data_IF_876569784370
#
_entry.id   IF_876569784370
#
_cell.length_a   1.000
_cell.length_b   1.000
_cell.length_c   1.000
_cell.angle_alpha   90.00
_cell.angle_beta   90.00
_cell.angle_gamma   90.00
#
_symmetry.space_group_name_H-M   'P 1'
#
loop_
_entity.id
_entity.type
_entity.pdbx_description
1 polymer ?
#
# COMPACT_ATOMS: atom_id res chain seq x y z
N UNK A 1 19.51 18.02 34.42
CA UNK A 1 19.71 18.59 35.63
C UNK A 1 20.63 18.83 36.29
N UNK A 2 20.73 19.85 37.28
CA UNK A 2 21.74 20.57 38.16
C UNK A 2 22.61 19.92 39.23
N UNK A 3 23.83 19.06 39.00
CA UNK A 3 24.69 18.61 40.00
C UNK A 3 25.95 19.11 40.67
N UNK A 4 25.88 19.79 42.17
CA UNK A 4 26.99 20.28 42.76
C UNK A 4 28.16 19.23 43.01
N UNK A 5 29.13 19.74 42.81
CA UNK A 5 30.38 18.55 42.81
C UNK A 5 30.80 19.17 43.93
N UNK A 6 30.88 18.90 45.09
CA UNK A 6 31.43 19.04 46.44
C UNK A 6 32.82 18.57 46.27
N UNK A 7 33.64 19.69 47.57
CA UNK A 7 35.23 18.99 47.62
C UNK A 7 34.57 17.83 48.72
N UNK A 8 34.97 16.95 48.63
CA UNK A 8 35.48 15.66 49.40
C UNK A 8 35.93 16.16 50.82
N UNK A 9 35.98 15.58 51.74
CA UNK A 9 36.74 15.23 53.08
C UNK A 9 38.23 14.51 52.80
N UNK A 10 38.97 15.49 53.01
CA UNK A 10 40.13 14.31 53.24
C UNK A 10 41.05 13.38 54.20
N UNK A 11 39.96 13.94 55.10
CA UNK A 11 40.41 13.19 56.26
C UNK A 11 39.91 13.75 57.64
N UNK A 12 39.90 13.10 59.08
CA UNK A 12 39.31 13.79 59.98
C UNK A 12 39.76 15.20 60.79
N UNK A 13 40.89 15.48 60.13
CA UNK A 13 41.27 16.56 60.74
C UNK A 13 41.86 17.85 59.48
N UNK A 14 41.48 17.78 58.87
CA UNK A 14 41.19 18.52 57.80
C UNK A 14 40.29 19.17 57.34
N UNK A 15 40.21 20.84 57.36
CA UNK A 15 39.29 21.81 56.72
C UNK A 15 39.02 22.40 55.64
N UNK A 16 40.41 22.47 54.85
CA UNK A 16 40.62 23.40 53.92
C UNK A 16 41.34 22.57 52.60
N UNK A 17 41.29 23.15 51.42
CA UNK A 17 42.15 22.21 50.35
C UNK A 17 42.41 23.10 49.09
N UNK A 18 43.22 23.15 48.08
CA UNK A 18 43.43 24.05 47.28
C UNK A 18 43.35 23.52 45.82
N UNK A 19 42.93 24.46 45.23
CA UNK A 19 42.58 23.60 43.61
C UNK A 19 44.10 23.62 43.06
N UNK A 20 44.46 22.35 42.55
CA UNK A 20 46.44 22.24 42.00
C UNK A 20 45.40 22.05 40.37
N UNK A 21 45.00 21.40 40.19
CA UNK A 21 45.04 21.20 38.69
C UNK A 21 43.29 21.12 37.92
N UNK A 22 43.21 21.82 37.29
CA UNK A 22 41.68 21.41 36.38
C UNK A 22 42.45 20.91 35.16
N UNK A 23 41.51 19.44 34.59
CA UNK A 23 42.06 18.42 33.69
C UNK A 23 41.23 18.72 32.59
N UNK A 24 40.14 19.56 32.65
CA UNK A 24 38.75 19.86 32.18
C UNK A 24 38.81 21.38 31.77
N UNK A 25 38.22 22.45 30.79
CA UNK A 25 38.08 23.38 30.73
C UNK A 25 36.22 23.73 31.05
N UNK A 26 36.00 25.28 31.61
CA UNK A 26 35.23 25.12 31.12
C UNK A 26 33.93 25.37 30.41
N UNK A 27 32.81 24.35 29.99
CA UNK A 27 31.83 23.83 29.08
C UNK A 27 32.44 22.94 28.31
N UNK A 28 33.44 21.69 29.08
CA UNK A 28 33.58 20.78 28.58
C UNK A 28 32.48 19.94 29.13
N UNK A 29 32.46 18.49 28.17
CA UNK A 29 31.31 17.14 28.64
C UNK A 29 32.61 16.87 29.58
N UNK A 30 31.68 16.22 30.70
CA UNK A 30 32.55 15.31 31.02
C UNK A 30 31.73 13.81 31.63
N UNK A 31 32.63 13.01 31.94
CA UNK A 31 31.53 11.64 31.69
C UNK A 31 31.90 10.67 33.25
N UNK A 32 30.85 10.21 33.73
CA UNK A 32 30.75 9.54 34.86
C UNK A 32 32.06 9.11 35.08
N UNK A 33 32.50 9.18 36.35
CA UNK A 33 33.99 8.69 37.30
C UNK A 33 35.09 9.14 36.34
N UNK A 34 34.59 9.99 35.03
CA UNK A 34 36.16 10.87 34.73
C UNK A 34 36.85 11.97 35.79
N UNK A 35 38.05 12.16 35.83
CA UNK A 35 38.46 12.79 37.05
C UNK A 35 38.98 14.10 35.87
N UNK A 36 38.47 15.29 36.84
CA UNK A 36 38.26 16.72 36.26
C UNK A 36 38.63 17.84 37.53
N UNK A 37 39.47 17.57 38.30
CA UNK A 37 40.36 18.27 39.37
C UNK A 37 41.50 17.51 39.90
N UNK A 38 42.63 18.06 40.45
CA UNK A 38 43.30 17.47 41.43
C UNK A 38 43.63 18.66 42.49
N UNK A 39 43.06 18.16 43.69
CA UNK A 39 43.13 19.13 44.78
C UNK A 39 44.21 18.97 45.36
N UNK A 40 45.12 19.54 46.26
CA UNK A 40 46.10 19.00 47.29
C UNK A 40 45.85 19.60 48.68
N UNK A 41 46.16 18.82 49.47
CA UNK A 41 46.04 19.06 50.86
C UNK A 41 47.35 19.25 51.53
N UNK A 42 47.66 19.22 52.83
CA UNK A 42 48.69 19.66 53.63
C UNK A 42 49.34 18.38 53.57
N UNK A 43 48.39 16.77 53.62
CA UNK A 43 48.84 15.70 53.89
C UNK A 43 49.12 14.78 52.21
N UNK A 44 47.90 15.17 51.07
CA UNK A 44 47.99 14.41 50.30
C UNK A 44 47.21 15.02 48.99
N UNK A 45 47.76 14.57 47.66
CA UNK A 45 46.96 14.76 46.58
C UNK A 45 45.64 13.88 46.32
N UNK A 46 44.60 14.38 46.02
CA UNK A 46 43.41 13.64 45.82
C UNK A 46 42.75 14.19 44.32
N UNK A 47 42.28 13.40 43.60
CA UNK A 47 41.32 13.73 42.50
C UNK A 47 40.07 13.61 42.87
N UNK A 48 39.38 14.40 41.89
CA UNK A 48 38.00 14.88 42.08
C UNK A 48 37.49 13.84 40.56
N UNK A 49 36.61 13.09 40.74
CA UNK A 49 35.88 12.36 39.54
C UNK A 49 34.14 12.83 39.40
N UNK A 50 33.76 12.99 38.28
CA UNK A 50 32.76 13.70 38.20
C UNK A 50 31.48 12.37 38.59
N UNK A 51 30.56 13.32 38.82
CA UNK A 51 29.87 12.38 39.51
C UNK A 51 28.35 11.55 38.55
N UNK A 52 28.26 12.04 37.20
CA UNK A 52 27.45 11.97 36.39
C UNK A 52 28.21 12.48 35.14
N UNK A 53 26.99 12.48 33.97
CA UNK A 53 27.59 12.87 32.45
C UNK A 53 27.52 13.96 32.52
N UNK A 54 27.91 14.90 32.21
CA UNK A 54 27.02 16.47 31.91
C UNK A 54 28.44 17.28 31.39
N UNK A 55 27.71 18.98 31.38
CA UNK A 55 28.61 19.55 30.74
C UNK A 55 29.17 20.85 32.02
N UNK A 56 30.15 20.95 32.30
CA UNK A 56 31.16 21.53 33.48
C UNK A 56 31.20 23.12 33.33
N UNK A 57 30.26 24.02 34.61
CA UNK A 57 30.19 24.56 34.64
C UNK A 57 30.40 25.49 36.15
N UNK A 58 30.55 26.84 35.62
CA UNK A 58 30.89 28.08 37.37
C UNK A 58 31.93 26.59 38.15
N UNK A 59 32.93 26.61 37.40
CA UNK A 59 34.00 26.24 38.03
C UNK A 59 35.26 27.07 38.81
N UNK A 60 35.84 26.73 40.14
CA UNK A 60 36.67 27.69 40.90
C UNK A 60 38.04 28.00 40.28
N UNK A 61 38.17 29.35 40.45
CA UNK A 61 39.92 29.27 40.37
C UNK A 61 40.96 28.58 40.63
N UNK A 62 41.58 28.03 39.83
CA UNK A 62 43.03 27.16 40.37
C UNK A 62 43.96 28.30 41.33
N UNK A 63 44.08 27.32 42.10
CA UNK A 63 44.55 28.02 43.59
C UNK A 63 44.25 28.71 44.50
N UNK A 64 42.73 28.64 44.46
CA UNK A 64 41.84 28.96 45.68
C UNK A 64 41.60 28.02 46.67
N UNK A 65 41.59 28.37 47.73
CA UNK A 65 41.74 27.36 49.13
C UNK A 65 40.45 27.25 48.92
N UNK A 66 39.48 26.14 49.50
CA UNK A 66 38.34 26.47 49.47
C UNK A 66 38.25 25.07 51.02
N UNK A 67 36.75 25.31 51.44
CA UNK A 67 35.99 24.88 52.64
C UNK A 67 35.69 23.44 52.58
N UNK A 68 35.81 22.03 52.70
CA UNK A 68 35.70 20.62 52.98
C UNK A 68 34.06 21.12 52.69
N UNK A 69 33.08 20.40 51.38
CA UNK A 69 31.80 20.91 51.35
C UNK A 69 31.18 21.73 50.68
N UNK A 70 32.34 22.32 50.48
CA UNK A 70 31.90 23.76 49.39
C UNK A 70 31.55 23.36 47.58
N UNK A 71 31.18 24.09 47.11
CA UNK A 71 30.83 23.59 45.36
C UNK A 71 32.01 23.95 44.80
N UNK A 72 32.22 22.87 44.13
CA UNK A 72 33.62 22.75 43.47
C UNK A 72 33.04 23.22 41.86
N UNK A 73 32.48 22.75 41.41
CA UNK A 73 32.04 22.89 40.41
C UNK A 73 30.24 22.22 39.80
N UNK A 74 29.30 22.88 38.81
CA UNK A 74 28.50 22.80 38.81
C UNK A 74 28.33 21.63 37.69
N UNK A 75 27.98 20.61 37.13
CA UNK A 75 27.72 19.22 36.44
C UNK A 75 26.28 19.84 35.65
N UNK A 76 26.09 20.32 34.87
CA UNK A 76 24.74 20.41 34.23
C UNK A 76 24.53 19.41 33.12
N UNK A 77 23.76 17.87 33.00
CA UNK A 77 23.62 17.33 33.01
C UNK A 77 21.84 17.57 31.57
N UNK A 78 21.47 18.46 31.35
CA UNK A 78 21.12 18.54 30.63
C UNK A 78 21.68 19.11 29.05
N UNK A 79 22.94 19.51 28.77
CA UNK A 79 23.20 20.12 28.05
C UNK A 79 24.29 19.03 26.89
N UNK A 80 23.75 18.36 25.79
CA UNK A 80 24.43 17.75 24.57
C UNK A 80 25.40 18.16 23.86
N UNK A 81 26.57 18.14 24.07
CA UNK A 81 27.60 18.97 22.94
C UNK A 81 27.37 17.91 21.70
N UNK A 82 27.56 19.00 19.87
CA UNK A 82 27.98 18.57 18.46
C UNK A 82 29.39 18.13 18.88
N UNK A 83 29.20 16.76 18.31
CA UNK A 83 30.93 16.79 17.11
C UNK A 83 31.54 17.79 16.33
N UNK A 84 32.71 18.10 16.12
CA UNK A 84 33.62 19.56 15.36
C UNK A 84 32.76 19.64 13.75
N UNK A 85 32.36 18.15 13.62
CA UNK A 85 32.22 18.35 11.77
C UNK A 85 30.44 18.92 11.75
N UNK A 86 29.76 18.59 12.93
CA UNK A 86 27.95 19.13 13.26
C UNK A 86 28.11 20.14 13.86
N UNK A 87 29.17 20.62 14.53
CA UNK A 87 28.93 22.33 14.90
C UNK A 87 29.35 23.05 13.72
N UNK A 88 30.14 22.94 12.54
CA UNK A 88 29.90 23.62 11.17
C UNK A 88 28.98 23.28 10.50
N UNK A 89 27.85 22.44 10.30
CA UNK A 89 26.97 21.79 9.88
C UNK A 89 25.92 22.45 10.80
N UNK A 90 25.99 22.61 11.69
CA UNK A 90 24.71 23.53 12.58
C UNK A 90 24.75 24.87 12.15
N UNK A 91 26.18 25.64 12.21
CA UNK A 91 26.27 26.95 11.88
C UNK A 91 25.83 27.30 10.19
N UNK A 92 26.27 26.22 9.56
CA UNK A 92 25.53 27.10 7.91
C UNK A 92 24.07 26.55 7.89
N UNK A 93 23.32 25.78 9.06
CA UNK A 93 22.00 25.91 8.41
C UNK A 93 21.11 26.46 9.53
N UNK A 94 21.53 26.97 10.73
CA UNK A 94 21.19 28.41 11.42
C UNK A 94 19.73 27.41 12.36
N UNK A 95 20.71 25.67 12.54
CA UNK A 95 19.75 24.71 13.40
C UNK A 95 20.22 25.37 14.58
N UNK A 96 19.10 25.61 16.09
CA UNK A 96 19.22 25.27 17.36
C UNK A 96 19.31 23.91 18.09
N UNK A 97 20.04 23.63 18.76
CA UNK A 97 21.26 22.63 19.20
C UNK A 97 20.49 22.01 20.23
N UNK A 98 19.08 23.05 20.81
CA UNK A 98 18.02 21.99 21.49
C UNK A 98 17.24 21.02 20.68
N UNK A 99 16.90 21.17 19.70
CA UNK A 99 16.21 20.04 18.47
C UNK A 99 16.47 19.07 18.38
N UNK A 100 18.18 19.27 18.50
CA UNK A 100 18.28 17.88 18.00
C UNK A 100 19.05 16.36 18.98
N UNK A 101 18.58 15.64 18.70
CA UNK A 101 19.06 14.20 19.49
C UNK A 101 20.41 13.49 18.72
N UNK A 102 21.44 13.72 19.61
CA UNK A 102 22.45 13.11 19.06
C UNK A 102 22.55 11.60 19.35
N UNK A 103 22.77 10.63 18.40
CA UNK A 103 22.74 9.25 18.03
C UNK A 103 24.35 8.60 18.28
N UNK A 104 24.86 9.77 18.81
CA UNK A 104 26.11 8.97 18.47
C UNK A 104 26.74 8.74 20.09
N UNK A 105 27.82 7.82 20.54
CA UNK A 105 28.64 7.33 21.46
C UNK A 105 28.05 8.71 23.01
N UNK A 106 28.24 8.21 23.86
CA UNK A 106 27.42 9.16 24.50
C UNK A 106 27.13 10.48 24.57
N UNK A 107 25.92 10.17 23.47
CA UNK A 107 25.06 11.48 23.40
C UNK A 107 25.48 12.32 22.57
N UNK A 108 26.11 12.13 21.92
CA UNK A 108 26.86 13.38 21.10
C UNK A 108 25.90 13.69 19.57
N UNK A 109 26.21 14.43 19.26
CA UNK A 109 25.47 14.89 17.98
C UNK A 109 26.29 14.67 17.26
N UNK A 110 26.37 13.61 16.12
CA UNK A 110 27.34 13.52 14.80
C UNK A 110 26.95 14.00 13.77
N UNK A 111 27.76 14.34 12.60
CA UNK A 111 27.47 14.45 11.07
C UNK A 111 25.78 13.41 10.31
N UNK A 112 25.69 12.41 10.71
CA UNK A 112 24.80 11.82 10.23
C UNK A 112 23.27 12.66 11.11
N UNK A 113 23.35 13.10 12.14
CA UNK A 113 22.19 13.67 12.99
C UNK A 113 21.83 14.71 12.71
N UNK A 114 22.84 15.81 11.64
CA UNK A 114 22.87 16.46 11.23
C UNK A 114 22.35 16.67 9.82
N UNK A 115 22.32 15.38 9.15
CA UNK A 115 21.98 15.09 7.33
C UNK A 115 20.57 14.31 7.85
N UNK A 116 20.17 13.60 8.22
CA UNK A 116 18.78 12.96 8.59
C UNK A 116 17.96 14.09 8.38
N UNK A 117 17.28 14.35 7.19
CA UNK A 117 15.75 15.45 7.13
C UNK A 117 14.58 14.33 7.52
N UNK A 118 14.80 14.14 8.93
CA UNK A 118 13.46 14.19 9.79
C UNK A 118 13.24 14.82 10.84
N UNK A 119 13.13 15.86 10.74
CA UNK A 119 12.79 16.79 12.01
C UNK A 119 11.01 16.63 11.98
N UNK A 120 11.00 15.36 12.88
CA UNK A 120 9.61 15.13 13.48
C UNK A 120 9.18 15.95 14.46
N UNK A 121 8.99 17.37 13.77
CA UNK A 121 7.96 18.28 15.08
C UNK A 121 6.94 17.24 15.39
N UNK A 122 7.02 17.22 16.19
CA UNK A 122 5.84 16.79 17.33
C UNK A 122 4.53 17.80 16.97
N UNK A 123 3.98 16.79 16.29
CA UNK A 123 2.11 17.60 15.88
C UNK A 123 1.35 17.11 16.79
N UNK A 124 1.08 17.62 17.75
CA UNK A 124 -0.47 18.01 18.55
C UNK A 124 -1.52 17.09 17.59
N UNK A 125 -2.00 16.34 17.35
CA UNK A 125 -2.84 15.36 16.39
C UNK A 125 -2.57 14.16 16.27
N UNK A 126 -3.63 13.17 16.96
CA UNK A 126 -3.21 11.72 17.14
C UNK A 126 -3.47 11.53 15.24
N UNK A 127 -2.81 12.29 14.38
CA UNK A 127 -3.01 11.17 12.82
C UNK A 127 -2.04 10.55 12.84
N UNK A 128 -2.36 9.21 12.55
CA UNK A 128 -1.98 8.41 12.64
C UNK A 128 -0.99 8.02 10.95
N UNK A 129 -0.02 8.58 10.88
CA UNK A 129 1.06 8.44 9.85
C UNK A 129 0.81 7.23 9.06
N UNK A 130 -0.06 7.46 7.66
CA UNK A 130 -0.25 6.04 7.29
C UNK A 130 0.84 6.36 6.54
N UNK A 131 1.42 5.29 6.06
CA UNK A 131 2.98 4.23 5.38
C UNK A 131 1.86 4.34 4.02
N UNK A 132 2.68 5.00 3.24
CA UNK A 132 2.43 5.09 1.43
C UNK A 132 3.62 4.48 0.48
N UNK A 133 2.98 3.34 0.17
CA UNK A 133 4.26 2.87 -0.62
C UNK A 133 3.73 3.21 -1.95
N UNK A 134 4.43 4.12 -2.45
CA UNK A 134 4.03 4.44 -3.88
C UNK A 134 4.73 3.08 -5.04
N UNK A 135 3.90 2.72 -6.01
CA UNK A 135 4.31 2.30 -6.90
C UNK A 135 4.51 2.17 -7.80
N UNK A 136 5.26 2.48 -8.73
CA UNK A 136 5.07 3.00 -10.74
C UNK A 136 4.43 2.08 -11.22
N UNK A 137 3.39 2.44 -11.89
CA UNK A 137 3.10 1.40 -13.00
C UNK A 137 3.56 0.72 -14.61
N UNK A 138 3.55 -0.20 -14.83
CA UNK A 138 4.19 -0.51 -15.81
C UNK A 138 3.62 0.17 -17.09
N UNK A 139 4.30 0.15 -18.39
CA UNK A 139 3.76 0.97 -19.10
C UNK A 139 2.84 0.57 -19.92
N UNK A 140 2.39 -0.95 -19.75
CA UNK A 140 1.20 -1.56 -20.53
C UNK A 140 -0.17 -1.53 -19.82
N UNK A 141 0.12 -1.27 -18.63
CA UNK A 141 -0.95 -1.64 -17.61
C UNK A 141 -0.95 0.48 -17.20
N UNK A 142 -0.34 1.36 -17.22
CA UNK A 142 -0.42 2.35 -17.61
C UNK A 142 -2.05 2.90 -19.09
N UNK A 143 -1.08 2.43 -20.36
CA UNK A 143 -1.79 2.67 -21.40
C UNK A 143 -3.33 2.02 -21.24
N UNK A 144 -3.35 1.01 -20.72
CA UNK A 144 -4.76 0.25 -20.32
C UNK A 144 -5.57 0.81 -19.18
N UNK A 145 -5.12 1.72 -18.46
CA UNK A 145 -5.65 2.49 -17.44
C UNK A 145 -6.20 3.57 -17.99
N UNK A 146 -5.52 4.58 -18.95
CA UNK A 146 -6.09 5.74 -19.46
C UNK A 146 -6.91 5.80 -20.91
N UNK A 147 -7.04 4.13 -21.26
CA UNK A 147 -7.94 3.63 -22.43
C UNK A 147 -8.87 3.77 -21.78
N UNK A 148 -9.10 2.48 -20.05
CA UNK A 148 -10.05 2.24 -19.45
C UNK A 148 -10.68 3.30 -18.51
N UNK A 149 -10.38 4.45 -18.43
CA UNK A 149 -11.02 5.72 -18.00
C UNK A 149 -11.82 6.42 -18.96
N UNK A 150 -10.83 6.70 -20.05
CA UNK A 150 -11.42 7.11 -21.11
C UNK A 150 -12.53 6.68 -21.53
N UNK A 151 -13.07 5.39 -21.70
CA UNK A 151 -14.00 4.47 -22.23
C UNK A 151 -15.30 5.08 -20.89
N UNK A 152 -14.91 5.10 -19.58
CA UNK A 152 -16.00 4.95 -18.87
C UNK A 152 -16.26 6.68 -18.83
N UNK A 153 -15.19 7.87 -19.31
CA UNK A 153 -16.07 9.19 -19.17
C UNK A 153 -16.83 9.24 -20.73
N UNK A 154 -16.83 8.10 -21.35
CA UNK A 154 -17.16 9.09 -23.05
C UNK A 154 -18.51 8.10 -23.23
N UNK A 155 -18.62 7.08 -22.21
CA UNK A 155 -19.32 6.31 -22.75
C UNK A 155 -20.47 6.27 -21.65
N UNK A 156 -22.38 6.44 -21.80
CA UNK A 156 -23.14 6.19 -21.08
C UNK A 156 -23.16 4.22 -21.00
N UNK A 157 -22.74 4.43 -19.51
CA UNK A 157 -22.67 2.71 -19.97
C UNK A 157 -23.70 2.19 -18.51
N UNK A 158 -24.13 0.89 -19.16
CA UNK A 158 -25.28 0.29 -18.45
C UNK A 158 -25.16 -0.76 -18.29
N UNK A 159 -25.25 -1.99 -17.27
CA UNK A 159 -25.33 -3.20 -17.45
C UNK A 159 -26.37 -3.54 -17.16
N UNK A 160 -27.06 -4.57 -17.55
CA UNK A 160 -28.32 -5.72 -17.39
C UNK A 160 -27.86 -7.10 -17.01
N UNK A 161 -28.23 -7.67 -16.32
CA UNK A 161 -28.24 -8.97 -16.04
C UNK A 161 -29.19 -10.08 -16.11
N UNK A 162 -29.23 -11.31 -16.68
CA UNK A 162 -30.09 -12.50 -16.58
C UNK A 162 -29.70 -13.67 -16.12
N UNK A 163 -30.29 -14.49 -15.51
CA UNK A 163 -30.04 -15.46 -14.81
C UNK A 163 -30.32 -16.84 -16.47
N UNK A 164 -29.48 -17.76 -16.70
CA UNK A 164 -29.51 -18.68 -17.54
C UNK A 164 -29.75 -20.25 -17.04
N UNK A 165 -30.71 -20.76 -17.15
CA UNK A 165 -30.54 -22.39 -16.95
C UNK A 165 -30.02 -23.18 -18.22
N UNK A 166 -28.57 -24.01 -17.70
CA UNK A 166 -27.66 -24.53 -18.64
C UNK A 166 -27.72 -26.06 -18.54
N UNK A 167 -28.97 -26.53 -17.87
CA UNK A 167 -29.21 -27.92 -17.77
C UNK A 167 -29.39 -28.80 -19.20
N UNK A 168 -29.92 -27.92 -19.67
CA UNK A 168 -29.86 -28.42 -21.80
C UNK A 168 -29.14 -28.98 -22.12
N UNK A 169 -27.86 -27.85 -21.98
CA UNK A 169 -26.62 -27.82 -22.77
C UNK A 169 -25.56 -29.12 -21.96
N UNK A 170 -25.68 -28.96 -20.87
CA UNK A 170 -25.50 -30.00 -19.95
C UNK A 170 -25.94 -31.28 -20.81
N UNK A 171 -26.90 -31.90 -20.91
CA UNK A 171 -27.22 -32.88 -21.44
C UNK A 171 -27.04 -33.22 -22.72
N UNK A 172 -27.05 -32.48 -23.58
CA UNK A 172 -26.49 -32.27 -25.12
C UNK A 172 -25.21 -32.24 -24.99
N UNK A 173 -24.19 -31.83 -24.51
CA UNK A 173 -23.03 -32.12 -24.34
C UNK A 173 -22.57 -33.62 -23.61
N UNK A 174 -23.20 -34.15 -22.40
CA UNK A 174 -23.12 -35.47 -22.38
C UNK A 174 -23.52 -36.20 -23.25
N UNK A 175 -24.48 -36.13 -23.71
CA UNK A 175 -24.44 -37.09 -25.24
C UNK A 175 -23.87 -36.85 -26.35
N UNK A 176 -23.59 -35.78 -27.15
CA UNK A 176 -22.39 -35.81 -27.97
C UNK A 176 -20.90 -35.46 -27.75
N UNK A 177 -20.74 -35.29 -26.83
CA UNK A 177 -19.03 -35.02 -26.58
C UNK A 177 -18.46 -35.82 -27.54
N UNK A 178 -18.33 -37.20 -26.83
CA UNK A 178 -17.76 -38.28 -27.80
C UNK A 178 -17.68 -38.12 -29.06
N UNK A 179 -18.86 -38.62 -29.93
CA UNK A 179 -19.09 -38.50 -31.64
C UNK A 179 -18.39 -36.77 -32.03
N UNK A 180 -18.77 -35.95 -31.05
CA UNK A 180 -17.86 -34.61 -31.95
C UNK A 180 -16.35 -34.54 -31.63
N UNK A 181 -15.66 -35.23 -30.63
CA UNK A 181 -14.62 -35.39 -30.37
C UNK A 181 -13.74 -36.24 -31.50
N UNK A 182 -14.42 -37.24 -31.56
CA UNK A 182 -13.80 -38.38 -32.57
C UNK A 182 -13.82 -38.02 -34.25
N UNK A 183 -15.23 -36.96 -34.84
CA UNK A 183 -15.27 -36.91 -35.56
C UNK A 183 -14.10 -35.64 -36.11
N UNK A 184 -14.12 -34.75 -34.64
CA UNK A 184 -13.31 -32.84 -35.29
C UNK A 184 -12.24 -32.81 -34.15
N UNK A 185 -11.93 -34.07 -33.60
CA UNK A 185 -10.52 -34.33 -32.92
C UNK A 185 -10.41 -32.66 -31.78
N UNK A 186 -11.58 -32.60 -31.44
CA UNK A 186 -11.44 -31.28 -30.23
C UNK A 186 -12.80 -31.72 -29.27
N UNK A 187 -12.66 -31.34 -28.71
CA UNK A 187 -13.73 -31.08 -27.31
C UNK A 187 -14.90 -30.60 -27.36
N UNK A 188 -16.01 -30.99 -27.63
CA UNK A 188 -17.25 -30.04 -27.06
C UNK A 188 -17.43 -28.95 -26.10
N UNK A 189 -17.43 -27.78 -26.41
CA UNK A 189 -17.08 -26.67 -25.39
C UNK A 189 -18.24 -26.07 -25.14
N UNK A 190 -18.63 -25.28 -24.66
CA UNK A 190 -19.68 -24.76 -24.11
C UNK A 190 -20.34 -23.16 -24.66
N UNK A 191 -18.66 -22.96 -25.09
CA UNK A 191 -18.10 -21.29 -25.81
C UNK A 191 -19.06 -21.70 -27.56
N UNK A 192 -19.09 -22.82 -28.05
CA UNK A 192 -19.74 -22.65 -29.24
C UNK A 192 -21.34 -22.70 -29.52
N UNK A 193 -21.62 -22.85 -28.20
CA UNK A 193 -23.55 -23.04 -27.84
C UNK A 193 -22.99 -21.54 -27.41
N UNK A 194 -22.77 -20.65 -26.79
CA UNK A 194 -22.88 -19.00 -26.44
C UNK A 194 -22.51 -18.40 -27.37
N UNK A 195 -21.45 -18.54 -28.31
CA UNK A 195 -21.35 -18.25 -29.87
C UNK A 195 -22.38 -17.76 -30.78
N UNK A 196 -22.81 -19.19 -31.29
CA UNK A 196 -23.93 -18.85 -31.61
C UNK A 196 -25.49 -18.52 -30.86
N UNK A 197 -25.93 -18.64 -29.82
CA UNK A 197 -26.76 -17.36 -29.10
C UNK A 197 -26.15 -16.26 -29.62
N UNK A 198 -25.15 -15.72 -29.20
CA UNK A 198 -25.17 -14.67 -29.41
C UNK A 198 -25.09 -13.58 -30.78
N UNK A 199 -24.78 -14.52 -31.90
CA UNK A 199 -25.12 -14.58 -33.12
C UNK A 199 -26.13 -14.21 -33.65
N UNK A 200 -27.09 -15.03 -33.58
CA UNK A 200 -28.29 -15.03 -33.28
C UNK A 200 -28.73 -14.20 -33.03
N UNK A 201 -28.60 -13.61 -31.79
CA UNK A 201 -29.26 -12.60 -30.91
C UNK A 201 -28.72 -10.94 -31.57
N UNK A 202 -27.55 -10.99 -32.56
CA UNK A 202 -27.23 -9.79 -32.92
C UNK A 202 -27.74 -9.64 -34.47
N UNK A 203 -28.11 -10.53 -34.79
CA UNK A 203 -29.15 -11.09 -36.05
C UNK A 203 -30.64 -9.91 -35.73
N UNK A 204 -30.73 -10.31 -34.50
CA UNK A 204 -32.51 -9.78 -34.25
C UNK A 204 -32.15 -8.54 -33.74
N UNK A 205 -31.20 -8.36 -32.97
CA UNK A 205 -31.04 -6.55 -31.75
C UNK A 205 -29.46 -5.92 -32.86
N UNK A 206 -29.83 -5.43 -34.31
CA UNK A 206 -28.04 -5.31 -35.00
C UNK A 206 -27.65 -4.17 -33.95
N UNK A 207 -28.74 -3.35 -33.91
CA UNK A 207 -27.52 -1.76 -32.65
C UNK A 207 -26.77 -2.78 -31.54
N UNK A 208 -26.99 -3.64 -31.52
CA UNK A 208 -25.96 -4.09 -30.31
C UNK A 208 -24.79 -4.08 -30.90
N UNK A 209 -24.76 -4.88 -32.14
CA UNK A 209 -23.56 -4.87 -33.21
C UNK A 209 -22.56 -3.34 -33.46
N UNK A 210 -23.08 -2.04 -33.00
CA UNK A 210 -23.16 -1.30 -34.00
C UNK A 210 -21.96 -0.43 -32.97
N UNK A 211 -21.51 0.21 -34.08
CA UNK A 211 -20.23 1.62 -32.86
C UNK A 211 -20.94 2.74 -33.48
N UNK A 212 -20.58 3.72 -32.50
CA UNK A 212 -20.17 5.25 -32.58
C UNK A 212 -18.65 5.69 -33.43
N UNK A 213 -18.78 6.71 -34.39
CA UNK A 213 -17.89 7.22 -34.93
C UNK A 213 -18.39 8.55 -35.13
N UNK A 214 -18.02 9.59 -34.27
CA UNK A 214 -18.35 11.06 -33.89
C UNK A 214 -19.65 11.00 -34.38
N UNK A 215 -20.15 11.84 -34.84
CA UNK A 215 -21.59 11.89 -35.28
C UNK A 215 -22.54 11.00 -35.75
N UNK A 216 -21.71 10.16 -36.42
CA UNK A 216 -22.56 8.74 -37.03
C UNK A 216 -22.58 7.52 -36.60
N UNK A 217 -23.44 6.70 -36.44
CA UNK A 217 -23.79 5.42 -36.30
C UNK A 217 -23.33 4.41 -37.11
N UNK A 218 -22.09 3.61 -36.96
CA UNK A 218 -21.76 1.88 -37.98
C UNK A 218 -22.34 0.94 -37.66
N UNK A 219 -23.38 0.56 -38.63
CA UNK A 219 -23.42 -1.04 -38.32
C UNK A 219 -22.38 -1.61 -39.06
N UNK A 220 -22.37 -2.98 -38.81
CA UNK A 220 -21.88 -3.67 -39.41
C UNK A 220 -22.44 -4.78 -40.01
N UNK A 221 -22.51 -5.53 -41.59
CA UNK A 221 -22.74 -6.47 -41.46
C UNK A 221 -22.00 -8.23 -40.95
N UNK A 222 -21.08 -7.86 -40.53
CA UNK A 222 -19.87 -9.01 -40.14
C UNK A 222 -20.63 -8.97 -38.31
N UNK A 223 -19.89 -10.62 -38.11
CA UNK A 223 -19.79 -10.52 -36.65
C UNK A 223 -18.24 -11.28 -35.98
N UNK A 224 -17.61 -10.30 -35.43
CA UNK A 224 -16.49 -10.56 -34.75
C UNK A 224 -16.79 -10.60 -32.90
N UNK A 225 -16.16 -11.89 -32.75
CA UNK A 225 -16.06 -11.52 -30.98
C UNK A 225 -15.15 -12.18 -30.60
N UNK A 226 -15.01 -11.11 -29.65
CA UNK A 226 -13.16 -11.02 -28.71
C UNK A 226 -13.82 -12.19 -26.90
N UNK A 227 -13.54 -12.87 -27.18
CA UNK A 227 -14.16 -14.19 -25.90
C UNK A 227 -12.69 -14.11 -25.15
N UNK A 228 -13.16 -13.87 -23.82
CA UNK A 228 -11.80 -14.15 -23.00
C UNK A 228 -12.64 -15.18 -22.17
N UNK A 229 -13.73 -15.78 -21.61
CA UNK A 229 -14.41 -17.00 -21.08
C UNK A 229 -15.37 -16.56 -20.46
N UNK A 230 -16.10 -17.72 -20.20
CA UNK A 230 -17.59 -17.54 -19.35
C UNK A 230 -17.69 -17.29 -17.91
N UNK A 231 -18.97 -16.97 -17.36
CA UNK A 231 -19.10 -17.14 -16.38
C UNK A 231 -19.02 -18.33 -15.34
N UNK A 232 -19.14 -18.31 -14.02
CA UNK A 232 -19.68 -19.40 -13.27
C UNK A 232 -20.34 -20.02 -12.97
N UNK A 233 -20.33 -21.31 -13.61
CA UNK A 233 -22.02 -21.81 -13.52
C UNK A 233 -21.79 -22.66 -12.04
N UNK A 234 -23.22 -22.24 -11.29
CA UNK A 234 -22.85 -22.89 -10.21
C UNK A 234 -24.47 -23.47 -10.03
N UNK A 235 -24.87 -24.65 -9.25
CA UNK A 235 -26.13 -25.14 -8.57
C UNK A 235 -27.02 -24.50 -7.85
N UNK A 236 -27.99 -23.79 -8.44
CA UNK A 236 -28.95 -23.13 -7.69
C UNK A 236 -30.44 -23.90 -7.51
N UNK A 237 -31.32 -23.56 -6.65
CA UNK A 237 -32.69 -23.47 -6.43
C UNK A 237 -33.50 -22.83 -7.51
N UNK A 238 -34.27 -23.24 -8.71
CA UNK A 238 -34.94 -22.85 -9.52
C UNK A 238 -36.78 -23.23 -9.62
N UNK A 239 -37.08 -22.74 -9.18
CA UNK A 239 -38.84 -22.95 -9.35
C UNK A 239 -39.20 -23.01 -11.07
N UNK A 240 -39.10 -24.63 -11.16
CA UNK A 240 -40.08 -24.76 -12.37
C UNK A 240 -41.06 -25.63 -12.60
N UNK A 241 -42.30 -25.45 -13.35
CA UNK A 241 -43.43 -25.87 -13.35
C UNK A 241 -44.17 -26.09 -11.95
N UNK A 242 -44.06 -24.90 -10.39
CA UNK A 242 -44.22 -24.82 -9.59
C UNK A 242 -43.49 -25.78 -8.05
N UNK A 243 -42.40 -26.43 -8.93
CA UNK A 243 -41.83 -27.70 -8.10
C UNK A 243 -40.10 -26.76 -7.96
N UNK A 244 -39.61 -26.78 -7.29
CA UNK A 244 -38.66 -27.08 -6.77
C UNK A 244 -37.46 -27.60 -7.18
N UNK A 245 -36.60 -27.14 -8.19
CA UNK A 245 -35.47 -28.25 -8.82
C UNK A 245 -33.88 -26.97 -8.50
N UNK A 246 -33.32 -28.36 -8.22
CA UNK A 246 -31.62 -28.07 -8.36
C UNK A 246 -31.40 -28.03 -9.99
N UNK A 247 -30.47 -26.66 -10.59
CA UNK A 247 -30.29 -26.50 -11.74
C UNK A 247 -28.63 -25.86 -12.28
N UNK A 248 -28.09 -26.17 -12.73
CA UNK A 248 -26.87 -25.58 -12.93
C UNK A 248 -27.44 -24.45 -13.82
N UNK A 249 -26.79 -23.09 -12.67
CA UNK A 249 -27.33 -21.46 -13.60
C UNK A 249 -26.16 -20.84 -13.49
N UNK A 250 -26.40 -19.86 -14.50
CA UNK A 250 -25.30 -19.01 -14.59
C UNK A 250 -25.83 -17.38 -14.98
N UNK A 251 -25.16 -17.03 -15.25
CA UNK A 251 -25.36 -15.28 -14.96
C UNK A 251 -25.31 -14.75 -16.35
N UNK A 252 -25.88 -14.16 -17.29
CA UNK A 252 -25.42 -13.55 -18.75
C UNK A 252 -25.38 -11.77 -17.58
N UNK A 253 -24.21 -11.28 -18.36
CA UNK A 253 -24.19 -9.66 -18.23
C UNK A 253 -24.01 -9.29 -19.73
N UNK A 254 -24.77 -8.18 -19.89
CA UNK A 254 -24.41 -7.44 -20.93
C UNK A 254 -23.94 -5.96 -20.39
N UNK A 255 -23.00 -5.32 -20.75
CA UNK A 255 -22.90 -3.73 -20.65
C UNK A 255 -22.66 -3.24 -22.03
N UNK A 256 -23.51 -2.49 -22.01
CA UNK A 256 -24.02 -1.48 -23.39
C UNK A 256 -23.80 -0.05 -23.68
N UNK A 257 -23.81 1.19 -24.35
CA UNK A 257 -23.56 1.96 -24.37
C UNK A 257 -25.01 2.98 -25.08
N UNK A 258 -25.62 2.95 -23.50
CA UNK A 258 -26.73 3.68 -23.69
C UNK A 258 -27.15 4.43 -24.92
N UNK A 259 -25.98 5.24 -25.33
CA UNK A 259 -26.37 6.41 -26.52
C UNK A 259 -26.60 5.53 -27.94
N UNK A 260 -26.45 4.19 -28.34
CA UNK A 260 -26.78 3.83 -29.30
C UNK A 260 -27.99 2.56 -28.84
N UNK A 261 -27.95 1.62 -27.95
CA UNK A 261 -29.09 0.95 -27.52
C UNK A 261 -29.98 1.34 -26.44
N UNK A 262 -31.32 1.23 -26.35
CA UNK A 262 -31.99 1.35 -25.57
C UNK A 262 -32.12 0.30 -24.43
N UNK A 263 -33.13 0.37 -23.10
CA UNK A 263 -33.21 -0.69 -22.53
C UNK A 263 -33.66 -1.83 -22.79
N UNK A 264 -35.09 -1.47 -23.76
CA UNK A 264 -35.55 -2.32 -24.63
C UNK A 264 -34.99 -3.55 -25.32
N UNK A 265 -34.25 -3.12 -26.17
CA UNK A 265 -33.32 -3.47 -27.11
C UNK A 265 -32.01 -5.03 -26.26
N UNK A 266 -31.50 -3.89 -24.94
CA UNK A 266 -31.06 -4.66 -24.21
C UNK A 266 -30.75 -5.49 -23.51
N UNK A 267 -32.65 -5.45 -23.08
CA UNK A 267 -33.25 -6.93 -22.25
C UNK A 267 -33.63 -7.88 -23.40
N UNK A 268 -34.27 -7.58 -24.58
CA UNK A 268 -34.38 -8.18 -25.99
C UNK A 268 -33.55 -9.11 -26.16
N UNK A 269 -32.38 -8.55 -26.23
CA UNK A 269 -30.85 -8.86 -26.45
C UNK A 269 -30.45 -9.96 -25.57
N UNK A 270 -30.56 -10.29 -24.45
CA UNK A 270 -30.17 -10.98 -23.17
C UNK A 270 -31.51 -12.11 -23.42
N UNK A 271 -32.56 -11.62 -23.42
CA UNK A 271 -33.71 -12.57 -23.33
C UNK A 271 -33.72 -13.62 -24.34
N UNK A 272 -33.22 -13.04 -25.91
CA UNK A 272 -32.72 -14.00 -26.84
C UNK A 272 -31.64 -15.01 -26.36
N UNK A 273 -30.52 -14.26 -26.32
CA UNK A 273 -29.49 -15.28 -25.83
C UNK A 273 -29.79 -16.27 -25.03
N UNK A 274 -30.75 -15.79 -23.80
CA UNK A 274 -31.26 -17.03 -22.51
C UNK A 274 -31.73 -18.28 -23.34
N UNK A 275 -33.11 -17.93 -24.25
CA UNK A 275 -33.65 -18.62 -24.59
C UNK A 275 -33.15 -19.64 -25.66
N UNK A 276 -32.30 -19.09 -26.53
CA UNK A 276 -31.29 -19.85 -27.05
C UNK A 276 -30.32 -21.31 -26.32
N UNK A 277 -29.99 -20.33 -25.22
CA UNK A 277 -29.22 -21.22 -24.27
C UNK A 277 -30.45 -22.33 -23.84
N UNK A 278 -31.40 -21.75 -23.28
CA UNK A 278 -32.33 -23.14 -22.68
C UNK A 278 -32.84 -23.90 -23.40
N UNK A 279 -33.31 -23.62 -24.71
CA UNK A 279 -33.46 -24.28 -25.56
C UNK A 279 -32.84 -24.36 -27.04
N UNK A 280 -31.38 -25.00 -26.71
CA UNK A 280 -30.72 -24.91 -27.84
C UNK A 280 -31.19 -25.87 -28.96
N UNK A 281 -31.84 -27.21 -29.19
CA UNK A 281 -32.59 -27.64 -30.18
C UNK A 281 -33.39 -26.71 -30.99
N UNK A 282 -34.16 -26.02 -30.38
CA UNK A 282 -35.27 -24.84 -30.98
C UNK A 282 -34.17 -23.68 -31.93
N UNK A 283 -33.94 -23.48 -30.96
CA UNK A 283 -33.10 -22.11 -31.69
C UNK A 283 -31.54 -21.85 -32.14
N UNK A 284 -31.37 -23.16 -31.73
CA UNK A 284 -29.94 -23.00 -32.18
C UNK A 284 -29.93 -24.56 -33.12
N UNK A 285 -30.37 -25.63 -33.10
CA UNK A 285 -30.45 -26.75 -34.07
C UNK A 285 -31.67 -26.97 -35.02
N UNK A 286 -31.77 -25.51 -35.60
CA UNK A 286 -32.90 -25.55 -36.71
C UNK A 286 -34.24 -27.03 -36.16
N UNK A 287 -34.65 -26.97 -34.69
CA UNK A 287 -35.41 -28.21 -34.34
C UNK A 287 -35.38 -29.78 -34.38
N UNK A 288 -33.89 -30.00 -34.56
CA UNK A 288 -33.32 -31.11 -35.00
C UNK A 288 -31.91 -31.26 -34.37
N UNK A 289 -31.68 -32.37 -33.17
CA UNK A 289 -30.58 -32.71 -32.00
C UNK A 289 -30.00 -33.38 -33.68
N UNK A 290 -29.84 -34.17 -34.68
CA UNK A 290 -29.06 -34.61 -35.32
C UNK A 290 -27.74 -33.49 -36.41
N UNK A 291 -28.59 -32.44 -36.33
CA UNK A 291 -28.24 -31.34 -36.71
C UNK A 291 -26.91 -30.69 -36.17
N UNK A 292 -26.61 -31.08 -34.69
CA UNK A 292 -25.50 -30.97 -34.05
C UNK A 292 -24.29 -30.59 -34.70
N UNK A 293 -23.39 -31.51 -35.40
CA UNK A 293 -23.01 -32.07 -36.27
C UNK A 293 -22.42 -30.70 -36.92
N UNK A 294 -23.21 -30.15 -38.32
CA UNK A 294 -23.44 -28.79 -38.82
C UNK A 294 -23.32 -27.47 -37.98
N UNK A 295 -24.06 -27.72 -37.00
CA UNK A 295 -24.12 -26.06 -36.64
C UNK A 295 -23.06 -25.85 -35.57
N UNK A 296 -22.15 -26.73 -34.64
CA UNK A 296 -21.77 -26.87 -33.74
C UNK A 296 -19.58 -26.09 -34.39
N UNK A 297 -20.04 -26.56 -36.00
CA UNK A 297 -18.66 -26.73 -36.78
C UNK A 297 -17.94 -24.77 -36.99
N UNK A 298 -18.67 -23.95 -36.44
CA UNK A 298 -18.36 -22.72 -36.45
C UNK A 298 -17.18 -21.84 -35.83
#
# INVERSE_FOLDING_TARGET
MIIKVKVPSPGESITEVEVASWLVKDGDYVSKNQVIAEIDSDKATLEISAEENGVISSMVEKGKRIQVGEVLCIIDTSKKIPSPASKKILSEKEISIEFIHGTGKQGRITKKDCILDEFTTIDSSSSSIREKKIIPLSSLRRKLSERLVSVKNQTAMLTTFNEVDMQEIFLIRKKYKNIFKEKHGVNLGFMSFFTLSCVRALKLYPDVNAMISGSEKINFEYYDSAILGIHKVVERPVVINGSIKIRPVMYLALSYDHRIIDGRESVGFLVSVKEAIENPIKFLMEGSENNIHRILEL
#
